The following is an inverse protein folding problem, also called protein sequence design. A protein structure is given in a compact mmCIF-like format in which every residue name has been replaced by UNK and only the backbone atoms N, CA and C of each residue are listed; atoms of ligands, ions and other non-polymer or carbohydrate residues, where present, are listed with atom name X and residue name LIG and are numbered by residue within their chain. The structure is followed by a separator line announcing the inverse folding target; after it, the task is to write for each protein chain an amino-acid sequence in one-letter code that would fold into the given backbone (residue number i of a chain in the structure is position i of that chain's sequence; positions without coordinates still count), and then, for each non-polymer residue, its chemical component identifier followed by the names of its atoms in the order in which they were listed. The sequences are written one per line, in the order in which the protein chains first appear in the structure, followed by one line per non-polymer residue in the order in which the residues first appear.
data_IF_256402917387
#
_entry.id   IF_256402917387
#
_cell.length_a   1.000
_cell.length_b   1.000
_cell.length_c   1.000
_cell.angle_alpha   90.00
_cell.angle_beta   90.00
_cell.angle_gamma   90.00
#
_symmetry.space_group_name_H-M   'P 1'
#
loop_
_entity.id
_entity.type
_entity.pdbx_description
1 polymer ?
#
# COMPACT_ATOMS: atom_id res chain seq x y z
N UNK A 1 -0.46 20.20 -16.19
CA UNK A 1 -0.41 19.50 -17.39
C UNK A 1 0.33 18.99 -17.73
N UNK A 2 1.35 18.23 -17.44
CA UNK A 2 2.50 17.60 -18.10
C UNK A 2 2.55 17.78 -19.66
N UNK A 3 3.73 18.05 -20.33
CA UNK A 3 3.96 18.23 -22.13
C UNK A 3 3.90 17.15 -21.98
N UNK A 4 3.92 16.48 -23.18
CA UNK A 4 3.73 15.21 -24.17
C UNK A 4 4.65 14.69 -23.96
N UNK A 5 5.83 15.60 -24.99
CA UNK A 5 7.48 14.97 -25.11
C UNK A 5 8.07 14.42 -23.67
N UNK A 6 7.35 15.07 -22.13
CA UNK A 6 7.78 14.52 -21.08
C UNK A 6 7.03 13.06 -20.48
N UNK A 7 6.10 12.64 -20.96
CA UNK A 7 5.16 11.60 -20.81
C UNK A 7 5.73 10.04 -20.75
N UNK A 8 6.72 9.64 -21.25
CA UNK A 8 7.54 8.25 -21.70
C UNK A 8 7.85 7.73 -20.38
N UNK A 9 8.11 8.50 -19.34
CA UNK A 9 8.70 7.66 -18.55
C UNK A 9 7.55 7.38 -17.65
N UNK A 10 6.76 8.62 -17.36
CA UNK A 10 5.29 8.14 -16.56
C UNK A 10 4.63 6.75 -17.41
N UNK A 11 4.26 6.97 -18.66
CA UNK A 11 3.67 5.86 -19.46
C UNK A 11 4.46 4.16 -19.13
N UNK A 12 5.66 4.28 -19.44
CA UNK A 12 6.79 3.03 -18.98
C UNK A 12 6.46 2.49 -18.27
N UNK A 13 6.30 3.22 -16.89
CA UNK A 13 6.22 2.68 -15.18
C UNK A 13 5.12 2.74 -14.89
N UNK A 14 4.06 3.47 -15.52
CA UNK A 14 2.66 2.99 -14.84
C UNK A 14 2.58 1.31 -15.96
N UNK A 15 2.98 1.13 -17.15
CA UNK A 15 2.94 -0.54 -17.49
C UNK A 15 3.64 -1.03 -16.81
N UNK A 16 4.92 -1.20 -16.25
CA UNK A 16 5.38 -1.30 -15.63
C UNK A 16 4.63 -1.81 -14.08
N UNK A 17 4.28 -0.92 -13.52
CA UNK A 17 3.32 -1.01 -12.40
C UNK A 17 1.92 -2.13 -12.59
N UNK A 18 1.46 -1.90 -13.65
CA UNK A 18 0.57 -2.36 -14.04
C UNK A 18 0.87 -3.92 -14.24
N UNK A 19 1.95 -4.58 -15.18
CA UNK A 19 2.56 -5.87 -15.29
C UNK A 19 2.48 -6.31 -14.05
N UNK A 20 2.82 -5.89 -12.92
CA UNK A 20 3.35 -6.35 -11.59
C UNK A 20 2.26 -6.60 -10.78
N UNK A 21 1.54 -5.65 -10.84
CA UNK A 21 -0.14 -6.30 -10.63
C UNK A 21 -0.63 -7.52 -10.99
N UNK A 22 -1.17 -7.32 -12.28
CA UNK A 22 -1.49 -8.62 -13.18
C UNK A 22 -0.54 -9.96 -13.02
N UNK A 23 0.70 -9.73 -12.70
CA UNK A 23 1.70 -10.52 -12.54
C UNK A 23 0.85 -11.64 -11.04
N UNK A 24 1.07 -10.73 -9.95
CA UNK A 24 1.00 -11.19 -9.06
C UNK A 24 -0.85 -11.39 -8.37
N UNK A 25 -1.64 -10.58 -9.33
CA UNK A 25 -3.22 -11.17 -8.66
C UNK A 25 -3.17 -12.42 -9.70
N UNK A 26 -2.50 -12.58 -10.81
CA UNK A 26 -2.54 -14.22 -11.33
C UNK A 26 -2.26 -15.38 -10.48
N UNK A 27 -1.11 -15.23 -10.25
CA UNK A 27 -0.05 -16.04 -9.01
C UNK A 27 -1.67 -15.92 -7.11
N UNK A 28 -2.01 -15.13 -7.46
CA UNK A 28 -2.74 -15.19 -6.04
C UNK A 28 -4.00 -15.97 -6.50
N UNK A 29 -4.45 -16.18 -7.37
CA UNK A 29 -6.01 -16.07 -7.71
C UNK A 29 -5.81 -17.52 -8.08
N UNK A 30 -4.57 -18.14 -9.30
CA UNK A 30 -4.14 -19.62 -9.03
C UNK A 30 -3.99 -20.11 -7.72
N UNK A 31 -3.48 -19.50 -6.41
CA UNK A 31 -3.54 -20.30 -5.11
C UNK A 31 -4.74 -20.35 -4.79
N UNK A 32 -5.58 -19.02 -4.71
CA UNK A 32 -7.27 -19.43 -4.49
C UNK A 32 -8.16 -20.38 -4.95
N UNK A 33 -8.04 -20.72 -6.33
CA UNK A 33 -8.64 -21.73 -6.50
C UNK A 33 -7.68 -23.36 -6.40
N UNK A 34 -6.53 -22.84 -6.20
CA UNK A 34 -5.94 -24.45 -4.95
C UNK A 34 -6.68 -24.38 -3.80
N UNK A 35 -6.32 -23.33 -3.50
CA UNK A 35 -7.32 -23.93 -1.63
C UNK A 35 -8.73 -23.99 -1.54
N UNK A 36 -9.20 -22.86 -2.40
CA UNK A 36 -10.96 -23.76 -3.02
C UNK A 36 -11.07 -25.02 -3.31
N UNK A 37 -10.12 -25.55 -3.92
CA UNK A 37 -10.74 -26.85 -4.68
C UNK A 37 -10.33 -27.85 -3.16
N UNK A 38 -10.33 -28.13 -1.81
CA UNK A 38 -10.03 -28.99 -1.30
C UNK A 38 -8.63 -29.62 -1.56
N UNK A 39 -7.90 -29.82 -2.94
CA UNK A 39 -7.32 -30.83 -2.99
C UNK A 39 -5.56 -30.24 -3.12
N UNK A 40 -4.84 -29.96 -2.27
CA UNK A 40 -3.37 -29.54 -1.78
C UNK A 40 -2.77 -30.75 -1.23
N UNK A 41 -1.54 -30.55 -1.12
CA UNK A 41 -1.03 -30.81 -0.13
C UNK A 41 0.08 -30.23 0.59
N UNK A 42 0.39 -30.35 2.11
CA UNK A 42 0.56 -29.22 2.95
C UNK A 42 2.31 -28.67 2.03
N UNK A 43 2.91 -29.28 1.12
CA UNK A 43 3.82 -28.43 0.86
C UNK A 43 3.45 -27.14 0.02
N UNK A 44 2.46 -27.47 -0.99
CA UNK A 44 1.48 -26.50 -1.80
C UNK A 44 1.24 -25.49 -0.62
N UNK A 45 0.50 -25.64 0.45
CA UNK A 45 0.22 -24.75 1.40
C UNK A 45 1.31 -23.86 2.08
N UNK A 46 2.62 -23.99 2.16
CA UNK A 46 3.97 -23.84 2.21
C UNK A 46 4.42 -22.69 1.64
N UNK A 47 3.86 -23.26 -0.25
CA UNK A 47 4.72 -22.62 -1.24
C UNK A 47 3.64 -20.84 -1.05
N UNK A 48 2.46 -21.43 -0.98
CA UNK A 48 1.19 -20.53 -0.98
C UNK A 48 1.77 -19.36 0.54
N UNK A 49 2.19 -19.87 1.79
CA UNK A 49 2.58 -18.81 2.62
C UNK A 49 3.65 -18.49 2.24
N UNK A 50 4.51 -19.06 1.63
CA UNK A 50 6.03 -18.21 0.83
C UNK A 50 5.82 -17.63 0.22
N UNK A 51 4.85 -17.11 -0.70
CA UNK A 51 4.17 -16.36 -1.79
C UNK A 51 3.96 -15.41 -1.12
N UNK A 52 2.62 -15.14 -0.16
CA UNK A 52 2.15 -13.92 0.52
C UNK A 52 3.44 -13.54 1.72
N UNK A 53 4.40 -14.27 1.92
CA UNK A 53 5.65 -13.37 2.79
C UNK A 53 6.95 -12.81 2.41
N UNK A 54 6.61 -13.64 0.70
CA UNK A 54 7.73 -12.88 0.01
C UNK A 54 7.46 -12.07 -1.30
N UNK A 55 6.50 -12.21 -1.84
CA UNK A 55 6.21 -11.74 -3.13
C UNK A 55 4.79 -10.37 -2.41
N UNK A 56 3.81 -10.74 -1.39
CA UNK A 56 2.85 -9.95 -0.87
C UNK A 56 3.26 -9.18 0.48
N UNK A 57 4.78 -9.38 0.86
CA UNK A 57 5.42 -8.67 2.15
C UNK A 57 4.26 -8.82 3.38
N UNK A 58 3.59 -9.79 3.66
CA UNK A 58 2.54 -9.47 4.86
C UNK A 58 3.18 -11.25 5.39
N UNK A 59 2.74 -10.72 6.72
CA UNK A 59 3.42 -11.98 7.78
C UNK A 59 3.32 -11.56 9.12
N UNK A 60 2.35 -12.81 9.35
CA UNK A 60 2.35 -13.22 10.85
C UNK A 60 2.99 -14.37 11.50
N UNK A 61 3.56 -13.55 12.53
CA UNK A 61 4.43 -14.58 13.35
C UNK A 61 3.41 -15.88 13.78
N UNK A 62 2.38 -15.87 13.86
CA UNK A 62 1.73 -17.05 14.72
C UNK A 62 1.61 -17.49 13.30
N UNK A 63 1.65 -17.85 12.27
CA UNK A 63 1.64 -19.26 10.95
C UNK A 63 1.97 -20.49 11.52
N UNK A 64 3.00 -20.32 12.04
CA UNK A 64 3.24 -21.49 12.93
C UNK A 64 3.08 -22.55 14.06
N UNK A 65 2.28 -21.90 14.57
CA UNK A 65 1.55 -22.19 15.27
C UNK A 65 -0.17 -23.11 14.88
N UNK A 66 -0.26 -22.75 13.31
CA UNK A 66 -1.67 -22.76 12.72
C UNK A 66 -1.65 -24.29 12.08
N UNK A 67 -2.56 -25.23 12.74
CA UNK A 67 -2.77 -26.61 12.06
C UNK A 67 -3.14 -25.97 10.63
N UNK A 68 -3.01 -26.92 9.42
CA UNK A 68 -2.94 -26.89 7.69
C UNK A 68 -4.58 -26.22 7.56
N UNK A 69 -5.57 -27.00 8.26
CA UNK A 69 -6.79 -26.37 7.89
C UNK A 69 -7.32 -24.40 8.56
N UNK A 70 -6.41 -24.12 9.53
CA UNK A 70 -6.36 -23.02 9.99
C UNK A 70 -5.49 -21.99 9.29
N UNK A 71 -4.46 -22.76 8.60
CA UNK A 71 -3.58 -21.97 8.14
C UNK A 71 -4.52 -21.89 6.55
N UNK A 72 -4.86 -22.78 5.95
CA UNK A 72 -5.90 -22.56 4.54
C UNK A 72 -6.55 -21.45 4.65
N UNK A 73 -7.10 -21.37 5.92
CA UNK A 73 -8.42 -20.14 5.99
C UNK A 73 -7.84 -18.81 5.95
N UNK A 74 -6.84 -18.54 6.78
CA UNK A 74 -5.82 -17.30 7.06
C UNK A 74 -5.69 -17.43 5.51
N UNK A 75 -4.84 -18.12 4.82
CA UNK A 75 -4.18 -17.93 3.73
C UNK A 75 -5.20 -17.64 2.59
N UNK A 76 -6.30 -18.27 2.26
CA UNK A 76 -7.39 -17.73 1.59
C UNK A 76 -7.87 -16.12 1.97
N UNK A 77 -7.86 -15.87 3.45
CA UNK A 77 -8.11 -14.55 3.88
C UNK A 77 -7.36 -13.62 3.41
N UNK A 78 -6.40 -13.85 3.58
CA UNK A 78 -5.54 -12.98 3.33
C UNK A 78 -4.70 -12.51 1.70
N UNK A 79 -4.71 -13.49 0.76
CA UNK A 79 -4.99 -13.70 -0.31
C UNK A 79 -5.99 -12.82 -1.07
N UNK A 80 -7.41 -12.86 -0.48
CA UNK A 80 -8.51 -12.64 -1.55
C UNK A 80 -8.96 -10.92 -0.95
N UNK A 81 -8.19 -10.44 -0.99
CA UNK A 81 -8.52 -8.90 -1.19
C UNK A 81 -8.00 -8.24 -2.30
N UNK A 82 -8.51 -7.02 -2.28
CA UNK A 82 -7.86 -5.81 -2.96
C UNK A 82 -6.60 -5.89 -2.58
N UNK A 83 -6.20 -5.41 -4.06
CA UNK A 83 -4.27 -5.36 -4.36
C UNK A 83 -4.21 -3.51 -5.11
N UNK A 84 -2.81 -3.41 -4.51
CA UNK A 84 -2.70 -2.01 -4.91
C UNK A 84 -0.70 -1.97 -5.18
N UNK A 85 -0.19 -2.11 -5.93
CA UNK A 85 1.29 -1.57 -6.41
C UNK A 85 1.22 -0.10 -6.88
N UNK A 86 1.99 -0.02 -5.79
CA UNK A 86 2.56 1.70 -5.54
C UNK A 86 4.04 1.79 -6.01
N UNK A 87 4.01 2.83 -6.97
CA UNK A 87 5.24 3.13 -7.45
C UNK A 87 5.89 4.46 -6.54
N UNK A 88 6.76 4.20 -5.98
CA UNK A 88 7.68 5.14 -4.90
C UNK A 88 9.02 5.57 -5.45
N UNK A 89 9.20 6.94 -4.92
CA UNK A 89 10.31 7.58 -5.75
C UNK A 89 11.40 7.91 -4.59
N UNK A 90 12.73 7.97 -5.22
CA UNK A 90 13.53 8.60 -4.16
C UNK A 90 13.31 9.58 -3.56
N UNK A 91 13.32 9.63 -1.94
CA UNK A 91 13.49 10.85 -1.32
C UNK A 91 13.99 12.20 -1.76
N UNK A 92 13.86 13.15 -1.98
CA UNK A 92 14.67 14.01 -1.85
C UNK A 92 14.64 15.94 -1.11
N UNK A 93 13.53 14.69 0.05
CA UNK A 93 13.34 16.14 1.63
C UNK A 93 12.23 16.55 1.29
N UNK A 94 11.20 16.04 0.24
CA UNK A 94 9.65 16.32 0.30
C UNK A 94 9.02 15.60 1.23
N UNK A 95 8.24 16.49 2.15
CA UNK A 95 7.44 16.04 3.32
C UNK A 95 6.43 15.17 2.57
N UNK A 96 5.92 14.04 3.24
CA UNK A 96 4.58 13.61 2.97
C UNK A 96 5.32 11.85 3.62
N UNK A 97 3.61 11.25 2.74
CA UNK A 97 3.62 9.87 3.39
C UNK A 97 5.14 8.89 2.08
N UNK A 98 5.54 7.81 2.72
CA UNK A 98 7.22 6.87 2.89
C UNK A 98 6.52 5.38 2.83
N UNK A 99 7.03 4.53 2.57
CA UNK A 99 6.77 3.06 2.40
C UNK A 99 7.28 2.74 3.83
N UNK A 100 6.61 1.54 4.72
CA UNK A 100 7.15 1.03 5.92
C UNK A 100 6.59 -0.02 6.40
N UNK A 101 7.11 -0.85 6.92
CA UNK A 101 6.74 -2.56 7.52
C UNK A 101 5.75 -1.98 8.44
N UNK A 102 4.22 -2.27 8.65
CA UNK A 102 3.57 -1.47 10.37
C UNK A 102 2.83 -3.11 10.43
N UNK A 103 2.57 -2.57 11.61
CA UNK A 103 1.78 -4.01 12.34
C UNK A 103 0.73 -3.57 12.25
N UNK A 104 -0.49 -4.33 11.67
CA UNK A 104 -2.10 -4.33 11.18
C UNK A 104 -2.88 -4.59 12.75
N UNK A 105 -4.10 -4.26 12.75
CA UNK A 105 -4.46 -4.83 14.26
C UNK A 105 -5.02 -6.28 14.14
N UNK A 106 -5.19 -7.43 12.80
CA UNK A 106 -5.17 -8.49 12.86
C UNK A 106 -3.57 -8.96 13.74
N UNK A 107 -2.68 -8.80 13.80
CA UNK A 107 -1.35 -9.08 14.22
C UNK A 107 -0.52 -9.10 13.30
N UNK A 108 -0.89 -8.88 12.10
CA UNK A 108 -0.06 -8.88 10.96
C UNK A 108 0.80 -7.78 10.53
N UNK A 109 2.16 -8.31 9.92
CA UNK A 109 3.11 -7.03 9.57
C UNK A 109 2.65 -7.23 7.88
N UNK A 110 2.68 -5.74 7.81
CA UNK A 110 2.50 -5.78 6.13
C UNK A 110 2.66 -4.55 5.49
N UNK A 111 3.20 -4.34 4.21
CA UNK A 111 3.56 -3.12 3.39
C UNK A 111 2.53 -1.86 3.70
N UNK A 112 2.82 -0.58 4.28
CA UNK A 112 1.70 0.49 4.53
C UNK A 112 2.78 1.58 4.18
N UNK A 113 1.66 2.91 4.16
CA UNK A 113 2.46 4.16 3.22
C UNK A 113 2.00 4.81 4.27
N UNK A 114 3.02 5.35 5.16
CA UNK A 114 2.64 5.86 6.51
C UNK A 114 3.10 7.74 6.44
N UNK A 115 2.69 8.21 6.70
CA UNK A 115 2.64 9.71 6.94
C UNK A 115 2.97 10.50 8.50
N UNK A 116 3.78 11.06 8.84
CA UNK A 116 4.00 11.32 10.07
C UNK A 116 3.63 11.49 11.33
N UNK A 117 1.84 12.18 10.68
CA UNK A 117 0.98 11.71 11.58
C UNK A 117 0.71 10.65 12.52
N UNK A 118 1.28 9.55 11.58
CA UNK A 118 0.79 8.22 12.18
C UNK A 118 2.16 7.55 12.51
N UNK A 119 2.68 8.34 13.00
CA UNK A 119 4.20 7.55 13.63
C UNK A 119 4.43 8.14 14.68
N UNK A 120 4.68 7.88 15.79
CA UNK A 120 4.92 8.52 17.22
C UNK A 120 6.26 8.72 17.15
N UNK A 121 6.55 10.42 16.86
CA UNK A 121 7.91 11.04 16.58
C UNK A 121 8.13 11.36 18.29
N UNK A 122 7.72 11.21 19.16
CA UNK A 122 8.10 10.78 20.62
C UNK A 122 8.81 9.80 20.83
N UNK A 123 8.74 8.79 20.37
CA UNK A 123 9.99 7.24 20.25
C UNK A 123 10.97 7.84 19.32
N UNK A 124 12.31 7.93 19.72
CA UNK A 124 13.38 7.97 19.65
C UNK A 124 13.70 7.25 18.41
N UNK A 125 13.45 5.70 18.21
CA UNK A 125 13.67 4.89 17.16
C UNK A 125 12.81 4.78 15.98
N UNK A 126 11.18 4.93 16.23
CA UNK A 126 10.45 5.47 15.06
C UNK A 126 10.87 7.02 14.46
N UNK A 127 11.23 7.86 15.21
CA UNK A 127 11.45 8.63 14.03
C UNK A 127 12.78 8.65 13.68
N UNK A 128 13.63 7.79 13.85
CA UNK A 128 15.14 7.58 13.77
C UNK A 128 14.59 6.97 12.32
N UNK A 129 13.79 5.84 11.91
CA UNK A 129 13.33 5.32 10.86
C UNK A 129 12.16 5.79 10.03
N UNK A 130 11.93 7.28 10.65
CA UNK A 130 11.10 8.34 9.49
C UNK A 130 12.16 8.56 8.61
N UNK A 131 13.11 9.50 9.29
CA UNK A 131 13.74 10.65 9.04
C UNK A 131 15.23 9.45 8.13
N UNK A 132 15.21 8.21 8.11
CA UNK A 132 16.24 7.59 7.37
C UNK A 132 15.53 7.07 6.21
N UNK A 133 14.29 7.70 5.48
CA UNK A 133 13.29 6.97 5.11
C UNK A 133 13.60 7.26 3.33
N UNK A 134 14.36 5.97 2.76
CA UNK A 134 14.92 6.94 1.69
C UNK A 134 13.89 6.95 0.28
N UNK A 135 12.70 6.75 0.69
CA UNK A 135 11.73 6.91 -0.44
C UNK A 135 10.09 7.39 0.27
N UNK A 136 9.70 7.86 -0.97
CA UNK A 136 8.46 8.90 -0.91
C UNK A 136 7.34 8.37 -1.78
N UNK A 137 5.99 8.15 -1.24
CA UNK A 137 4.80 8.18 -2.10
C UNK A 137 4.37 9.26 -2.58
N UNK A 138 4.73 8.87 -4.23
CA UNK A 138 3.84 10.03 -5.17
C UNK A 138 2.66 10.49 -5.96
N UNK A 139 1.57 9.01 -4.61
CA UNK A 139 0.71 8.64 -5.34
C UNK A 139 0.76 8.19 -7.12
N UNK A 140 1.41 7.57 -7.11
CA UNK A 140 1.04 6.73 -8.30
C UNK A 140 0.89 5.29 -7.99
N UNK A 141 -0.56 4.61 -8.33
CA UNK A 141 -0.86 3.54 -7.99
C UNK A 141 -1.67 2.69 -9.16
N UNK A 142 -1.64 1.54 -9.23
CA UNK A 142 -2.18 0.71 -9.53
C UNK A 142 -3.11 -0.31 -8.89
N UNK A 143 -4.49 -0.46 -8.99
CA UNK A 143 -5.27 -1.22 -8.06
C UNK A 143 -6.28 -2.45 -8.78
N UNK A 144 -5.97 -3.19 -7.97
CA UNK A 144 -7.07 -4.49 -8.38
C UNK A 144 -8.18 -4.27 -6.81
N UNK A 145 -9.28 -4.06 -7.90
CA UNK A 145 -10.54 -4.04 -6.53
C UNK A 145 -12.05 -5.57 -6.96
N UNK A 146 -11.04 -6.17 -7.72
CA UNK A 146 -11.96 -7.57 -8.26
C UNK A 146 -11.89 -8.75 -7.57
N UNK A 147 -12.28 -9.67 -7.15
CA UNK A 147 -11.66 -11.29 -6.73
C UNK A 147 -11.47 -12.00 -8.09
N UNK A 148 -11.12 -12.95 -7.82
CA UNK A 148 -10.68 -13.89 -8.72
C UNK A 148 -11.58 -14.76 -9.47
N UNK A 149 -12.81 -14.34 -8.97
CA UNK A 149 -14.55 -14.66 -9.10
C UNK A 149 -14.93 -13.77 -10.12
N UNK A 150 -14.11 -12.61 -10.45
CA UNK A 150 -14.42 -11.59 -11.34
C UNK A 150 -15.74 -10.21 -10.12
N UNK A 151 -16.27 -10.77 -9.01
CA UNK A 151 -17.12 -9.76 -8.12
C UNK A 151 -15.98 -9.14 -7.92
N UNK A 152 -16.86 -7.61 -7.52
CA UNK A 152 -16.11 -6.17 -7.07
C UNK A 152 -15.69 -6.47 -5.30
N UNK A 153 -14.73 -6.24 -5.08
CA UNK A 153 -14.87 -6.05 -3.15
C UNK A 153 -15.61 -5.06 -2.99
N UNK A 154 -16.47 -4.78 -1.66
CA UNK A 154 -16.75 -3.96 -1.35
C UNK A 154 -15.31 -3.09 -0.51
N UNK A 155 -14.90 -2.23 -0.74
CA UNK A 155 -13.64 -1.55 -0.31
C UNK A 155 -13.81 -1.42 0.90
N UNK A 156 -15.03 -0.78 1.55
CA UNK A 156 -15.44 -0.28 2.91
C UNK A 156 -15.21 -1.57 3.95
N UNK A 157 -14.96 -2.53 3.76
CA UNK A 157 -14.74 -3.94 4.23
C UNK A 157 -13.41 -3.46 4.59
N UNK A 158 -12.43 -3.25 3.86
CA UNK A 158 -11.04 -3.08 4.60
C UNK A 158 -9.92 -2.11 4.69
N UNK A 159 -11.57 -1.07 5.70
CA UNK A 159 -10.50 0.50 6.06
C UNK A 159 -10.35 0.07 7.27
N UNK A 160 -9.50 0.66 7.98
CA UNK A 160 -9.17 0.95 9.87
C UNK A 160 -9.71 2.12 10.24
N UNK A 161 -11.05 1.66 10.82
CA UNK A 161 -11.74 2.55 11.53
C UNK A 161 -10.62 3.27 12.60
N UNK A 162 -10.06 2.50 13.27
CA UNK A 162 -9.22 3.21 14.40
C UNK A 162 -8.46 4.42 14.15
N UNK A 163 -8.02 4.44 12.93
CA UNK A 163 -7.37 5.44 11.79
C UNK A 163 -8.06 7.54 11.54
N UNK A 164 -9.21 7.00 11.91
CA UNK A 164 -9.64 8.00 12.52
C UNK A 164 -8.76 8.86 13.14
N UNK A 165 -8.65 10.35 13.03
CA UNK A 165 -7.84 11.11 13.68
C UNK A 165 -8.95 13.03 13.87
N UNK A 166 -8.58 13.72 15.22
CA UNK A 166 -8.90 15.14 14.90
C UNK A 166 -7.72 16.05 14.73
N UNK A 167 -8.13 16.69 13.99
CA UNK A 167 -6.67 17.69 13.44
C UNK A 167 -7.82 19.30 14.03
N UNK A 168 -6.67 19.92 14.51
CA UNK A 168 -6.73 21.06 14.43
C UNK A 168 -6.33 22.16 13.11
N UNK A 169 -7.63 22.59 13.05
CA UNK A 169 -7.57 23.94 11.87
C UNK A 169 -7.76 25.52 12.78
N UNK A 170 -6.92 26.53 12.01
CA UNK A 170 -7.56 27.64 12.48
C UNK A 170 -8.30 28.29 11.34
N UNK A 171 -9.47 29.21 11.14
CA UNK A 171 -10.07 29.46 10.33
C UNK A 171 -10.60 30.96 11.03
N UNK A 172 -10.23 32.09 10.18
CA UNK A 172 -10.25 33.78 10.67
C UNK A 172 -10.07 33.48 11.93
N UNK A 173 -8.86 33.43 12.29
CA UNK A 173 -8.22 33.29 14.39
C UNK A 173 -9.20 32.72 15.40
N UNK A 174 -9.97 31.49 14.58
CA UNK A 174 -10.68 30.92 15.37
C UNK A 174 -9.85 29.19 15.07
N UNK A 175 -9.60 28.81 16.46
CA UNK A 175 -9.17 27.40 16.59
C UNK A 175 -10.73 26.55 15.86
N UNK A 176 -10.15 25.35 15.34
CA UNK A 176 -11.36 24.36 14.99
C UNK A 176 -10.70 22.66 14.65
N UNK A 177 -11.73 22.08 15.77
CA UNK A 177 -11.59 20.84 15.81
C UNK A 177 -12.23 19.99 14.55
N UNK A 178 -11.30 19.40 13.83
CA UNK A 178 -12.17 18.83 12.56
C UNK A 178 -11.64 17.12 12.43
N UNK A 179 -12.59 16.28 12.39
CA UNK A 179 -12.82 14.95 12.78
C UNK A 179 -12.52 14.32 11.31
N UNK A 180 -10.90 14.02 10.97
CA UNK A 180 -10.80 13.18 9.57
C UNK A 180 -11.14 11.73 9.71
N UNK A 181 -11.92 11.48 8.97
CA UNK A 181 -12.39 10.13 8.98
C UNK A 181 -11.13 9.76 7.99
N UNK A 182 -10.86 8.10 8.64
CA UNK A 182 -9.56 6.96 8.13
C UNK A 182 -9.43 7.65 6.90
N UNK A 183 -8.53 8.40 6.48
CA UNK A 183 -7.62 9.17 5.59
C UNK A 183 -6.40 8.57 4.25
N UNK A 184 -6.50 8.66 3.58
CA UNK A 184 -5.94 8.60 2.04
C UNK A 184 -4.63 6.89 2.33
N UNK A 185 -4.41 6.20 1.48
CA UNK A 185 -3.65 4.99 1.77
C UNK A 185 -4.21 4.59 2.78
N UNK A 186 -3.65 4.30 4.15
CA UNK A 186 -3.88 3.30 5.18
C UNK A 186 -4.75 3.40 5.86
N UNK A 187 -5.57 4.56 5.87
CA UNK A 187 -7.08 4.20 6.54
C UNK A 187 -8.38 3.60 5.90
N UNK A 188 -8.31 4.13 4.58
CA UNK A 188 -8.90 3.50 3.60
C UNK A 188 -9.08 2.47 3.22
N UNK A 189 -7.45 1.83 2.60
CA UNK A 189 -6.98 0.75 2.15
C UNK A 189 -6.22 -0.27 3.47
N UNK A 190 -6.27 0.24 4.66
CA UNK A 190 -5.23 -0.79 5.39
C UNK A 190 -5.32 -2.40 5.01
N UNK A 191 -6.38 -2.95 5.06
CA UNK A 191 -6.20 -4.26 4.64
C UNK A 191 -6.31 -4.88 3.51
N UNK A 192 -5.61 -3.93 2.23
CA UNK A 192 -5.05 -4.50 0.90
C UNK A 192 -3.81 -4.99 0.72
N UNK A 193 -3.69 -6.09 -0.19
CA UNK A 193 -2.11 -6.96 -0.09
C UNK A 193 -1.32 -5.70 -1.05
N UNK A 194 -0.69 -4.71 -0.48
CA UNK A 194 0.03 -3.68 -0.70
C UNK A 194 2.03 -4.56 -1.67
N UNK A 195 1.93 -3.69 -2.34
CA UNK A 195 3.41 -4.03 -3.11
C UNK A 195 3.91 -2.57 -3.50
N UNK A 196 5.57 -2.14 -3.54
CA UNK A 196 5.97 -1.14 -3.70
C UNK A 196 7.01 -1.79 -5.01
N UNK A 197 7.53 -0.42 -5.84
CA UNK A 197 8.09 -0.72 -6.76
C UNK A 197 9.05 0.69 -6.59
N UNK A 198 10.40 0.66 -6.79
CA UNK A 198 10.96 2.00 -6.83
C UNK A 198 10.77 2.44 -8.60
N UNK A 199 10.67 3.72 -8.71
CA UNK A 199 10.51 4.21 -9.86
C UNK A 199 10.68 5.39 -10.34
N UNK A 200 11.45 5.86 -11.49
CA UNK A 200 12.25 7.32 -11.25
C UNK A 200 11.93 8.75 -10.89
N UNK A 201 12.22 9.49 -10.21
CA UNK A 201 11.19 10.58 -9.91
C UNK A 201 10.98 11.52 -11.02
N UNK A 202 11.02 11.10 -12.70
CA UNK A 202 10.53 11.74 -13.37
C UNK A 202 9.05 11.72 -13.65
N UNK A 203 8.66 10.24 -13.24
CA UNK A 203 7.12 10.18 -12.71
C UNK A 203 6.50 10.61 -12.23
N UNK A 204 7.21 11.85 -11.34
CA UNK A 204 6.39 12.12 -10.07
C UNK A 204 6.81 13.97 -10.50
N UNK A 205 5.27 14.68 -10.81
CA UNK A 205 5.47 16.12 -11.28
C UNK A 205 5.00 16.84 -9.97
N UNK A 206 5.17 17.18 -9.07
CA UNK A 206 4.35 18.00 -8.06
C UNK A 206 3.95 19.59 -7.93
N UNK A 207 2.62 19.81 -7.79
CA UNK A 207 2.78 21.26 -7.62
C UNK A 207 2.36 21.72 -5.98
N UNK A 208 3.25 22.09 -5.21
CA UNK A 208 2.96 22.46 -4.15
C UNK A 208 2.82 23.64 -3.90
N UNK A 209 3.65 24.54 -4.52
CA UNK A 209 3.64 25.46 -4.41
C UNK A 209 3.19 26.20 -5.85
N UNK A 210 3.15 27.79 -6.06
CA UNK A 210 2.98 28.74 -6.83
C UNK A 210 4.26 28.68 -7.77
N UNK A 211 5.32 28.39 -7.12
CA UNK A 211 6.60 28.47 -8.16
C UNK A 211 7.09 27.36 -8.42
N UNK A 212 6.22 26.08 -8.34
CA UNK A 212 5.95 24.86 -8.57
C UNK A 212 5.85 24.76 -10.31
N UNK A 213 5.01 26.07 -10.39
CA UNK A 213 4.42 26.01 -12.26
C UNK A 213 5.27 26.59 -13.18
N UNK A 214 6.68 27.02 -12.60
CA UNK A 214 7.74 27.82 -13.46
C UNK A 214 8.74 26.57 -13.52
N UNK A 215 8.86 25.35 -13.48
CA UNK A 215 9.39 24.23 -13.71
C UNK A 215 8.96 23.90 -14.92
N UNK A 216 10.27 23.50 -15.67
CA UNK A 216 9.97 23.13 -17.26
C UNK A 216 8.80 21.80 -17.06
N UNK A 217 8.60 21.29 -15.94
CA UNK A 217 7.66 20.05 -16.18
C UNK A 217 6.39 20.80 -16.58
N UNK A 218 5.51 22.19 -16.52
CA UNK A 218 4.63 22.31 -15.88
C UNK A 218 4.44 23.80 -16.72
N UNK A 219 5.64 24.44 -17.67
CA UNK A 219 5.12 24.99 -18.49
C UNK A 219 5.26 24.32 -20.14
#
# INVERSE_FOLDING_TARGET
MVPDRLKDDTVRYTKLLAGVLVSLQKQAFSYLELLDSGQYTHEQILEVLHFLQKKLFCKNPETKNLEDAELVIYLRNKLNRPMRVCGMVPNVGEPGGGPFLAYNPDGTVSLQILESSQIDMNDPAKKEMFVKGTHFNPVDLVCAVRDYKGHKFDLTAFVDKATGFISYKSKNGKELKALELPGLWNGAMSDWNTVFVEVPLSTFNPVKTVNDLLRDQHQ
#
